data_IF_989848849004
#
_entry.id   IF_989848849004
#
_cell.length_a   1.000
_cell.length_b   1.000
_cell.length_c   1.000
_cell.angle_alpha   90.00
_cell.angle_beta   90.00
_cell.angle_gamma   90.00
#
_symmetry.space_group_name_H-M   'P 1'
#
loop_
_entity.id
_entity.type
_entity.pdbx_description
1 polymer ?
#
# COMPACT_ATOMS: atom_id res chain seq x y z
N UNK A 1 -18.77 31.82 -23.51
CA UNK A 1 -17.16 31.04 -23.57
C UNK A 1 -17.37 29.82 -22.56
N UNK A 2 -18.52 29.34 -21.79
CA UNK A 2 -18.57 28.26 -21.35
C UNK A 2 -19.61 26.95 -21.38
N UNK A 3 -18.78 25.91 -22.29
CA UNK A 3 -19.61 24.48 -22.62
C UNK A 3 -18.76 23.26 -23.67
N UNK A 4 -17.44 23.55 -23.50
CA UNK A 4 -16.54 22.34 -24.04
C UNK A 4 -16.00 21.82 -22.92
N UNK A 5 -15.57 21.93 -21.81
CA UNK A 5 -14.54 21.14 -20.90
C UNK A 5 -15.37 19.59 -20.32
N UNK A 6 -16.73 19.57 -20.13
CA UNK A 6 -17.24 18.26 -19.54
C UNK A 6 -18.05 17.31 -20.32
N UNK A 7 -17.95 17.28 -21.87
CA UNK A 7 -17.60 16.18 -22.74
C UNK A 7 -16.98 15.06 -23.08
N UNK A 8 -15.61 14.78 -22.40
CA UNK A 8 -14.85 13.80 -22.52
C UNK A 8 -14.98 12.82 -21.28
N UNK A 9 -15.72 12.77 -20.57
CA UNK A 9 -15.73 11.53 -19.42
C UNK A 9 -17.16 10.91 -19.89
N UNK A 10 -18.36 11.03 -20.74
CA UNK A 10 -18.97 10.10 -20.87
C UNK A 10 -19.22 9.09 -21.92
N UNK A 11 -17.64 8.76 -22.55
CA UNK A 11 -17.73 7.89 -23.93
C UNK A 11 -16.88 6.93 -23.76
N UNK A 12 -16.92 6.05 -22.54
CA UNK A 12 -16.08 4.49 -22.63
C UNK A 12 -16.95 3.64 -21.39
N UNK A 13 -18.48 3.48 -21.86
CA UNK A 13 -18.78 2.31 -21.20
C UNK A 13 -19.91 1.89 -22.22
N UNK A 14 -19.63 1.11 -22.84
CA UNK A 14 -20.23 0.28 -23.94
C UNK A 14 -20.01 -1.12 -23.63
N UNK A 15 -20.70 -1.85 -22.89
CA UNK A 15 -21.23 -3.19 -22.66
C UNK A 15 -20.49 -4.47 -23.19
N UNK A 16 -20.32 -4.67 -22.42
CA UNK A 16 -20.22 -6.78 -22.43
C UNK A 16 -20.60 -7.10 -21.43
N UNK A 17 -22.05 -7.94 -21.24
CA UNK A 17 -22.61 -8.67 -20.03
C UNK A 17 -22.04 -10.16 -20.47
N UNK A 18 -21.16 -9.87 -19.12
CA UNK A 18 -20.73 -11.30 -19.17
C UNK A 18 -21.37 -11.74 -17.50
N UNK A 19 -22.28 -12.58 -18.04
CA UNK A 19 -22.65 -13.47 -17.13
C UNK A 19 -21.21 -14.41 -16.16
N UNK A 20 -20.62 -13.78 -15.13
CA UNK A 20 -19.67 -14.56 -14.31
C UNK A 20 -19.93 -15.77 -13.79
N UNK A 21 -20.17 -16.60 -14.06
CA UNK A 21 -20.49 -17.95 -13.49
C UNK A 21 -18.63 -18.03 -13.38
N UNK A 22 -18.43 -17.77 -11.82
CA UNK A 22 -17.43 -17.91 -11.26
C UNK A 22 -17.63 -19.22 -10.75
N UNK A 23 -17.47 -20.64 -11.61
CA UNK A 23 -16.93 -21.74 -10.11
C UNK A 23 -16.40 -21.85 -9.54
N UNK A 24 -16.33 -21.95 -8.69
CA UNK A 24 -15.16 -21.67 -7.34
C UNK A 24 -14.36 -23.16 -7.65
N UNK A 25 -13.38 -22.98 -8.40
CA UNK A 25 -12.66 -23.61 -8.77
C UNK A 25 -11.08 -23.03 -8.27
N UNK A 26 -10.03 -23.62 -8.25
CA UNK A 26 -8.89 -22.73 -7.23
C UNK A 26 -7.82 -21.92 -8.88
N UNK A 27 -8.02 -20.86 -8.37
CA UNK A 27 -7.67 -19.67 -9.66
C UNK A 27 -6.20 -19.56 -9.89
N UNK A 28 -5.60 -20.58 -8.85
CA UNK A 28 -4.12 -20.34 -8.54
C UNK A 28 -3.28 -19.24 -7.78
N UNK A 29 -4.47 -18.94 -7.31
CA UNK A 29 -3.72 -17.70 -6.41
C UNK A 29 -3.70 -18.35 -5.19
N UNK A 30 -2.69 -17.32 -4.41
CA UNK A 30 -2.19 -17.74 -3.38
C UNK A 30 -2.46 -16.19 -2.62
N UNK A 31 -3.36 -16.92 -1.31
CA UNK A 31 -3.29 -15.79 -0.38
C UNK A 31 -2.43 -15.78 0.75
N UNK A 32 -1.79 -15.07 1.43
CA UNK A 32 -0.88 -14.10 2.06
C UNK A 32 -1.20 -12.77 3.12
N UNK A 33 -1.23 -13.35 4.47
CA UNK A 33 -1.62 -12.86 5.45
C UNK A 33 -0.10 -12.52 6.28
N UNK A 34 0.31 -11.35 6.39
CA UNK A 34 1.36 -10.75 6.93
C UNK A 34 1.04 -9.35 7.65
N UNK A 35 1.82 -9.18 8.63
CA UNK A 35 1.81 -8.09 9.37
C UNK A 35 2.92 -7.09 9.40
N UNK A 36 3.40 -5.54 8.84
CA UNK A 36 4.25 -5.09 9.06
C UNK A 36 4.34 -4.46 10.17
N UNK A 37 5.48 -4.33 11.00
CA UNK A 37 5.70 -3.73 11.74
C UNK A 37 6.48 -2.26 12.13
N UNK A 38 5.97 -1.24 12.05
CA UNK A 38 6.89 -0.34 11.84
C UNK A 38 6.85 0.14 13.48
N UNK A 39 8.04 1.31 13.11
CA UNK A 39 8.25 2.03 14.56
C UNK A 39 8.60 3.22 13.95
N UNK A 40 8.19 4.19 14.59
CA UNK A 40 8.02 5.50 14.37
C UNK A 40 9.05 6.38 15.07
N UNK A 41 9.79 6.19 15.79
CA UNK A 41 10.47 6.55 17.10
C UNK A 41 12.05 5.87 17.94
N UNK A 42 12.58 6.83 18.36
CA UNK A 42 13.57 5.82 18.75
C UNK A 42 15.12 5.70 18.23
N UNK A 43 15.61 4.85 19.15
CA UNK A 43 17.37 4.96 18.35
C UNK A 43 17.01 3.92 17.40
N UNK A 44 15.87 2.75 17.38
CA UNK A 44 15.75 1.55 16.60
C UNK A 44 14.39 2.17 15.69
N UNK A 45 14.48 3.24 14.80
CA UNK A 45 12.87 3.52 14.10
C UNK A 45 13.26 3.14 13.08
N UNK A 46 11.97 2.73 12.73
CA UNK A 46 12.25 1.81 11.01
C UNK A 46 11.44 2.61 9.72
N UNK A 47 10.64 4.09 10.32
CA UNK A 47 9.94 4.73 9.20
C UNK A 47 10.84 6.22 10.01
N UNK A 48 11.21 7.18 8.92
CA UNK A 48 12.07 7.92 9.00
C UNK A 48 11.02 9.26 8.17
N UNK A 49 10.87 10.66 8.78
CA UNK A 49 10.72 11.99 7.69
C UNK A 49 12.15 12.31 6.77
N UNK A 50 11.78 12.09 5.65
CA UNK A 50 13.19 12.84 4.79
C UNK A 50 12.71 14.21 4.33
N UNK A 51 11.94 14.82 3.99
CA UNK A 51 11.94 15.84 3.35
C UNK A 51 10.51 16.87 4.20
N UNK A 52 10.27 17.76 4.54
CA UNK A 52 9.76 18.86 4.48
C UNK A 52 8.25 19.12 3.43
N UNK A 53 7.16 19.50 3.58
CA UNK A 53 6.38 20.18 2.38
C UNK A 53 7.08 21.14 1.40
N UNK A 54 7.12 21.06 -0.05
CA UNK A 54 7.76 22.51 -0.38
C UNK A 54 6.70 23.27 -0.34
N UNK A 55 5.72 23.34 -0.13
CA UNK A 55 4.60 24.60 -0.25
C UNK A 55 4.62 25.32 1.28
N UNK A 56 5.46 25.07 2.49
CA UNK A 56 5.60 25.47 3.41
C UNK A 56 3.94 25.83 4.43
N UNK A 57 4.21 25.96 5.26
CA UNK A 57 3.19 26.32 6.43
C UNK A 57 2.57 25.06 7.45
N UNK A 58 1.42 24.55 7.38
CA UNK A 58 0.76 23.38 7.42
C UNK A 58 0.51 22.30 6.57
N UNK A 59 1.12 22.51 5.20
CA UNK A 59 0.97 21.85 4.24
C UNK A 59 2.06 20.17 4.73
N UNK A 60 1.13 19.39 4.35
CA UNK A 60 1.54 18.20 4.13
C UNK A 60 1.93 17.55 2.82
N UNK A 61 1.32 18.32 1.70
CA UNK A 61 1.61 18.22 0.12
C UNK A 61 2.85 18.03 0.07
N UNK A 62 4.14 16.56 -0.43
CA UNK A 62 4.86 16.54 -1.19
C UNK A 62 5.91 16.39 -0.34
N UNK A 63 5.42 16.24 1.44
CA UNK A 63 6.45 15.21 2.40
C UNK A 63 6.91 14.38 2.05
N UNK A 64 7.64 13.18 1.99
CA UNK A 64 8.54 11.95 2.30
C UNK A 64 8.96 11.87 3.32
N UNK A 65 8.76 10.27 3.19
CA UNK A 65 9.24 9.40 4.25
C UNK A 65 9.61 8.33 3.69
N UNK A 66 10.57 7.53 4.58
CA UNK A 66 10.82 6.25 3.95
C UNK A 66 11.01 5.09 5.04
N UNK A 67 10.48 3.93 4.91
CA UNK A 67 10.71 2.77 5.72
C UNK A 67 11.22 1.73 5.62
N UNK A 68 11.74 1.13 5.92
CA UNK A 68 12.60 -0.50 6.06
C UNK A 68 11.65 -1.31 7.36
N UNK A 69 10.11 -1.32 7.28
CA UNK A 69 9.65 -2.09 8.68
C UNK A 69 9.92 -3.69 8.51
N UNK A 70 9.60 -4.50 9.97
CA UNK A 70 9.29 -5.72 10.12
C UNK A 70 8.05 -6.72 9.15
N UNK A 71 8.08 -7.64 8.41
CA UNK A 71 7.67 -8.15 8.07
C UNK A 71 7.54 -9.22 8.92
N UNK A 72 6.45 -9.88 9.62
CA UNK A 72 5.85 -10.52 10.61
C UNK A 72 4.81 -11.66 10.26
N UNK A 73 4.55 -12.68 10.24
CA UNK A 73 3.51 -13.86 10.81
C UNK A 73 2.71 -13.61 11.33
N UNK A 74 3.22 -12.84 12.49
CA UNK A 74 1.68 -12.32 13.25
C UNK A 74 1.49 -10.97 14.02
N UNK A 75 0.43 -10.49 14.38
CA UNK A 75 0.48 -9.01 14.85
C UNK A 75 1.14 -8.85 16.60
N UNK A 76 1.86 -10.08 16.57
CA UNK A 76 2.69 -9.74 17.85
C UNK A 76 4.09 -9.76 17.46
N UNK A 77 4.44 -8.59 18.18
CA UNK A 77 6.19 -8.28 17.89
C UNK A 77 7.23 -9.60 17.66
N UNK A 78 6.75 -10.59 19.03
CA UNK A 78 7.58 -12.07 18.87
C UNK A 78 7.33 -12.91 17.92
N UNK A 79 6.32 -12.54 17.30
CA UNK A 79 5.70 -13.06 15.99
C UNK A 79 7.34 -13.77 15.69
N UNK A 80 6.90 -15.03 14.39
CA UNK A 80 8.25 -14.81 13.34
C UNK A 80 8.39 -13.91 12.42
N UNK A 81 9.69 -13.38 12.85
CA UNK A 81 10.01 -12.34 11.13
C UNK A 81 10.32 -13.61 10.01
N UNK A 82 9.62 -12.75 8.92
CA UNK A 82 9.59 -13.37 7.61
C UNK A 82 10.22 -12.46 6.61
N UNK A 83 10.42 -11.53 6.99
CA UNK A 83 11.00 -10.75 5.93
C UNK A 83 10.94 -9.05 6.14
N UNK A 84 10.90 -8.11 5.06
CA UNK A 84 10.88 -6.56 5.43
C UNK A 84 10.06 -6.08 4.52
N UNK A 85 9.13 -4.93 4.98
CA UNK A 85 8.53 -4.44 3.93
C UNK A 85 9.73 -2.82 4.11
N UNK A 86 9.71 -2.17 2.59
CA UNK A 86 10.63 -1.35 2.01
C UNK A 86 10.39 -0.61 1.12
N UNK A 87 10.04 0.72 1.56
CA UNK A 87 9.32 2.04 0.47
C UNK A 87 9.74 3.37 1.14
N UNK A 88 8.83 3.70 0.04
CA UNK A 88 8.62 5.68 0.39
C UNK A 88 7.34 6.06 0.65
N UNK A 89 6.84 6.53 1.19
CA UNK A 89 5.14 6.86 1.67
C UNK A 89 5.34 8.46 1.47
N UNK A 90 4.33 9.12 0.55
CA UNK A 90 4.23 10.61 0.26
C UNK A 90 2.66 10.85 -0.08
N UNK A 91 3.13 12.07 0.65
CA UNK A 91 1.59 12.77 1.15
C UNK A 91 0.86 13.42 -0.44
N UNK A 92 -0.08 12.81 -1.19
CA UNK A 92 -0.25 13.50 -2.37
C UNK A 92 -1.49 13.95 -2.81
N UNK A 93 -1.73 14.26 -1.53
CA UNK A 93 -3.27 15.01 -1.10
C UNK A 93 -2.71 16.54 -0.87
N UNK A 94 -3.73 17.42 -1.97
CA UNK A 94 -3.80 18.57 -1.54
C UNK A 94 -4.38 19.15 -0.50
N UNK A 95 -5.41 18.07 0.01
CA UNK A 95 -6.38 18.51 1.03
C UNK A 95 -6.73 17.55 2.08
N UNK A 96 -6.61 16.53 2.05
CA UNK A 96 -6.34 15.30 3.12
C UNK A 96 -4.64 14.99 3.84
N UNK A 97 -4.64 15.48 4.76
CA UNK A 97 -2.84 15.61 5.25
C UNK A 97 -3.13 14.08 5.89
N UNK A 98 -4.28 12.91 5.47
CA UNK A 98 -4.39 11.72 6.51
C UNK A 98 -4.03 10.86 5.26
N UNK A 99 -3.70 11.48 4.30
CA UNK A 99 -4.04 10.62 2.57
C UNK A 99 -2.52 10.45 1.88
N UNK A 100 -1.68 9.17 2.44
CA UNK A 100 -0.63 8.99 1.73
C UNK A 100 -0.37 8.08 0.79
N UNK A 101 0.18 7.89 -0.44
CA UNK A 101 0.46 7.32 -1.41
C UNK A 101 1.96 6.20 -1.06
N UNK A 102 1.61 4.95 -0.79
CA UNK A 102 3.07 4.05 -0.76
C UNK A 102 3.35 3.26 -2.20
N UNK A 103 4.80 2.88 -2.13
CA UNK A 103 5.53 2.36 -3.11
C UNK A 103 6.44 1.74 -2.25
N UNK A 104 6.26 0.38 -2.40
CA UNK A 104 6.61 -0.65 -1.28
C UNK A 104 7.27 -1.81 -2.36
N UNK A 105 8.36 -2.77 -1.69
CA UNK A 105 8.68 -3.90 -2.14
C UNK A 105 8.91 -4.87 -0.48
N UNK A 106 8.02 -5.83 -1.09
CA UNK A 106 8.45 -6.65 -0.11
C UNK A 106 9.04 -7.64 -0.30
N UNK A 107 9.94 -7.87 0.42
CA UNK A 107 11.52 -9.27 0.87
C UNK A 107 11.47 -9.87 2.01
N UNK A 108 11.15 -11.19 0.88
CA UNK A 108 11.25 -12.56 1.85
C UNK A 108 12.65 -13.13 2.39
N UNK A 109 12.67 -13.24 3.59
CA UNK A 109 14.42 -14.03 3.91
C UNK A 109 14.44 -14.95 4.02
N UNK A 110 12.76 -15.52 4.72
CA UNK A 110 12.56 -17.19 5.16
C UNK A 110 11.65 -18.07 3.87
N UNK A 111 11.93 -19.00 3.94
CA UNK A 111 11.18 -19.79 3.17
C UNK A 111 9.50 -19.73 3.44
N UNK A 112 8.63 -18.78 3.17
CA UNK A 112 7.70 -18.83 3.53
C UNK A 112 6.86 -19.90 3.43
N UNK A 113 6.71 -20.98 3.61
CA UNK A 113 5.63 -22.22 3.55
C UNK A 113 4.32 -21.27 3.55
N UNK A 114 4.16 -21.43 2.04
CA UNK A 114 2.66 -20.83 1.58
C UNK A 114 2.01 -21.52 2.59
N UNK A 115 1.33 -21.78 3.16
CA UNK A 115 -0.26 -22.70 3.47
C UNK A 115 -0.82 -21.92 2.55
N UNK A 116 -1.02 -22.28 1.27
CA UNK A 116 -2.49 -22.44 0.71
C UNK A 116 -3.55 -22.77 1.60
N UNK A 117 -4.59 -22.18 1.99
CA UNK A 117 -5.88 -22.65 3.03
C UNK A 117 -7.30 -22.37 2.00
N UNK A 118 -7.04 -23.50 1.37
CA UNK A 118 -8.69 -23.81 0.71
C UNK A 118 -9.96 -23.04 1.34
N UNK A 119 -10.56 -22.22 0.99
CA UNK A 119 -11.61 -21.44 1.48
C UNK A 119 -12.64 -22.63 1.25
#
# INVERSE_FOLDING_TARGET
MTATIFYLLAAVLAATTGTLVAGAGDDGTTHIRLYIHETFSGANATAVHVTDSPLGGNSTYGTLSVFDDELRQGSDAASQLVGRAQGITMQADLQDSGVFSTLLTVVFTVRVVIMVYDF
#
